data_IF_271803505421
#
_entry.id   IF_271803505421
#
_cell.length_a   1.000
_cell.length_b   1.000
_cell.length_c   1.000
_cell.angle_alpha   90.00
_cell.angle_beta   90.00
_cell.angle_gamma   90.00
#
_symmetry.space_group_name_H-M   'P 1'
#
loop_
_entity.id
_entity.type
_entity.pdbx_description
1 polymer ?
#
# COMPACT_ATOMS: atom_id res chain seq x y z
N UNK A 1 -26.96 8.52 7.47
CA UNK A 1 -27.40 8.50 8.69
C UNK A 1 -25.59 9.02 9.33
N UNK A 2 -25.93 9.82 10.37
CA UNK A 2 -24.92 10.16 11.28
C UNK A 2 -25.09 9.57 12.97
N UNK A 3 -23.30 9.40 13.08
CA UNK A 3 -23.65 8.54 14.13
C UNK A 3 -23.71 9.72 15.39
N UNK A 4 -24.46 8.87 16.41
CA UNK A 4 -24.27 10.11 18.05
C UNK A 4 -23.35 9.68 18.79
N UNK A 5 -22.59 11.01 19.54
CA UNK A 5 -22.12 11.24 20.59
C UNK A 5 -21.09 9.67 21.08
N UNK A 6 -21.88 8.84 21.00
CA UNK A 6 -22.24 7.53 22.50
C UNK A 6 -20.76 6.46 21.13
N UNK A 7 -22.14 6.81 19.59
CA UNK A 7 -20.95 5.76 19.00
C UNK A 7 -19.46 6.46 18.38
N UNK A 8 -19.77 7.63 18.36
CA UNK A 8 -18.73 8.02 17.50
C UNK A 8 -17.03 7.90 19.09
N UNK A 9 -17.76 7.92 20.30
CA UNK A 9 -16.64 7.73 21.23
C UNK A 9 -16.42 6.22 21.10
N UNK A 10 -17.49 5.35 21.10
CA UNK A 10 -17.34 3.90 21.18
C UNK A 10 -16.43 3.82 19.92
N UNK A 11 -16.49 4.54 18.71
CA UNK A 11 -15.78 4.30 17.28
C UNK A 11 -14.11 4.13 17.94
N UNK A 12 -14.05 5.12 18.59
CA UNK A 12 -12.83 6.39 18.71
C UNK A 12 -12.15 4.98 20.07
N UNK A 13 -12.89 4.32 20.92
CA UNK A 13 -12.26 3.19 21.79
C UNK A 13 -11.45 2.19 21.15
N UNK A 14 -12.14 2.18 20.17
CA UNK A 14 -11.57 0.80 19.04
C UNK A 14 -9.77 0.82 18.40
N UNK A 15 -9.38 2.17 18.72
CA UNK A 15 -8.22 2.46 18.04
C UNK A 15 -7.19 1.67 18.94
N UNK A 16 -6.26 0.36 18.61
CA UNK A 16 -5.02 0.57 19.00
C UNK A 16 -3.59 0.82 19.21
N UNK A 17 -3.89 1.88 18.69
CA UNK A 17 -3.05 3.05 17.80
C UNK A 17 -3.15 4.55 18.68
N UNK A 18 -2.00 5.40 19.07
CA UNK A 18 -2.41 6.89 20.27
C UNK A 18 -2.33 8.15 18.78
N UNK A 19 -3.54 7.97 18.01
CA UNK A 19 -3.59 8.69 16.60
C UNK A 19 -3.97 10.39 17.28
N UNK A 20 -3.18 11.12 16.24
CA UNK A 20 -3.79 12.50 16.33
C UNK A 20 -4.80 12.63 15.86
N UNK A 21 -6.13 13.34 16.31
CA UNK A 21 -7.45 13.04 16.01
C UNK A 21 -8.20 14.74 15.50
N UNK A 22 -8.80 15.01 14.57
CA UNK A 22 -9.25 15.95 13.98
C UNK A 22 -10.74 16.31 13.49
N UNK A 23 -11.21 16.72 14.58
CA UNK A 23 -12.79 16.57 14.35
C UNK A 23 -13.02 17.85 13.78
N UNK A 24 -14.55 17.51 12.80
CA UNK A 24 -14.61 18.06 11.65
C UNK A 24 -16.23 18.05 11.16
N UNK A 25 -16.53 18.64 10.29
CA UNK A 25 -17.84 18.46 10.17
C UNK A 25 -18.98 18.39 11.16
N UNK A 26 -19.38 19.42 11.58
CA UNK A 26 -20.24 20.04 13.04
C UNK A 26 -20.48 21.27 13.04
N UNK A 27 -21.31 21.69 14.27
CA UNK A 27 -21.37 22.84 14.94
C UNK A 27 -19.87 23.20 15.85
N UNK A 28 -19.87 24.43 15.97
CA UNK A 28 -18.63 24.58 16.81
C UNK A 28 -18.71 24.05 18.15
N UNK A 29 -19.85 24.62 18.59
CA UNK A 29 -20.13 23.80 20.17
C UNK A 29 -20.00 22.07 20.42
N UNK A 30 -20.46 21.59 19.47
CA UNK A 30 -20.76 20.03 19.12
C UNK A 30 -18.96 19.44 19.22
N UNK A 31 -18.31 20.27 17.86
CA UNK A 31 -17.00 20.05 17.97
C UNK A 31 -16.31 20.38 18.78
N UNK A 32 -16.01 20.93 19.25
CA UNK A 32 -15.39 21.28 20.50
C UNK A 32 -15.79 20.59 22.04
N UNK A 33 -16.76 20.19 22.04
CA UNK A 33 -17.75 19.19 22.92
C UNK A 33 -16.87 17.78 23.26
N UNK A 34 -17.31 17.67 22.04
CA UNK A 34 -16.50 15.97 21.25
C UNK A 34 -15.26 15.92 21.33
N UNK A 35 -14.15 16.83 20.88
CA UNK A 35 -12.82 17.02 21.25
C UNK A 35 -12.51 16.91 22.09
N UNK A 36 -13.03 17.50 23.32
CA UNK A 36 -13.25 17.34 24.54
C UNK A 36 -12.99 16.11 25.47
N UNK A 37 -14.12 15.47 24.89
CA UNK A 37 -14.22 14.27 25.54
C UNK A 37 -13.72 12.96 24.78
N UNK A 38 -12.94 12.80 23.59
CA UNK A 38 -12.17 11.67 23.50
C UNK A 38 -11.20 12.67 23.68
N UNK A 39 -10.47 13.52 24.13
CA UNK A 39 -9.19 13.94 25.11
C UNK A 39 -9.12 13.19 26.57
N UNK A 40 -10.19 13.56 27.40
CA UNK A 40 -10.39 13.21 28.66
C UNK A 40 -10.33 11.87 28.66
N UNK A 41 -11.10 11.17 27.85
CA UNK A 41 -11.61 9.63 27.76
C UNK A 41 -10.19 8.51 27.06
N UNK A 42 -9.56 9.01 25.96
CA UNK A 42 -8.41 8.75 25.89
C UNK A 42 -7.12 8.59 25.26
N UNK A 43 -6.86 10.58 25.94
CA UNK A 43 -5.62 10.85 26.15
C UNK A 43 -5.37 10.87 24.72
N UNK A 44 -6.18 11.46 23.95
CA UNK A 44 -5.52 11.59 22.41
C UNK A 44 -5.31 13.23 22.17
N UNK A 45 -4.53 13.37 21.13
CA UNK A 45 -4.36 15.01 20.93
C UNK A 45 -5.50 15.24 19.62
N UNK A 46 -5.85 15.66 20.29
CA UNK A 46 -7.12 16.19 19.49
C UNK A 46 -7.60 17.80 18.94
N UNK A 47 -7.69 18.10 17.53
CA UNK A 47 -7.92 19.32 16.84
C UNK A 47 -9.28 19.79 16.44
N UNK A 48 -9.74 20.85 17.04
CA UNK A 48 -10.71 21.44 15.93
C UNK A 48 -10.44 22.42 15.03
N UNK A 49 -9.91 22.06 13.47
CA UNK A 49 -9.64 23.15 12.75
C UNK A 49 -10.76 24.42 12.48
N UNK A 50 -10.19 25.53 12.04
CA UNK A 50 -10.58 26.74 11.90
C UNK A 50 -10.67 26.91 10.49
N UNK A 51 -11.51 27.88 10.01
CA UNK A 51 -11.76 28.11 8.97
C UNK A 51 -10.63 28.90 8.21
N UNK A 52 -9.98 28.48 6.59
CA UNK A 52 -8.43 28.55 6.31
C UNK A 52 -7.40 28.04 6.87
N UNK A 53 -7.56 27.39 7.87
CA UNK A 53 -6.13 26.91 8.80
C UNK A 53 -5.55 25.80 8.00
N UNK A 54 -4.42 26.06 7.96
CA UNK A 54 -3.23 25.06 6.82
C UNK A 54 -2.83 24.56 7.81
N UNK A 55 -3.23 22.70 7.82
CA UNK A 55 -2.17 21.97 8.70
C UNK A 55 -1.41 21.75 7.98
N UNK A 56 0.14 21.39 8.75
CA UNK A 56 1.30 20.17 7.84
C UNK A 56 1.64 19.16 8.98
N UNK A 57 0.98 18.47 8.20
CA UNK A 57 0.84 16.75 8.34
C UNK A 57 2.26 16.52 8.01
N UNK A 58 3.26 16.48 8.89
CA UNK A 58 4.71 15.68 9.02
C UNK A 58 4.41 14.74 9.34
N UNK A 59 5.67 13.91 8.40
CA UNK A 59 6.07 12.20 8.33
C UNK A 59 6.07 12.31 10.32
N UNK A 60 5.16 11.38 11.14
CA UNK A 60 5.63 11.11 12.49
C UNK A 60 6.61 10.71 12.17
N UNK A 61 7.60 11.11 12.88
CA UNK A 61 9.17 10.27 13.51
C UNK A 61 8.20 9.43 14.85
N UNK A 62 7.61 8.17 13.97
CA UNK A 62 7.36 7.00 15.09
C UNK A 62 9.05 6.74 15.26
N UNK A 63 9.34 6.74 16.21
CA UNK A 63 10.30 5.84 17.24
C UNK A 63 10.39 4.30 15.88
N UNK A 64 10.01 4.38 15.05
CA UNK A 64 10.24 2.96 14.33
C UNK A 64 12.02 2.91 14.39
N UNK A 65 11.73 2.00 14.74
CA UNK A 65 13.11 1.16 15.05
C UNK A 65 13.93 1.35 13.27
N UNK A 66 14.73 2.02 13.26
CA UNK A 66 15.64 2.01 12.33
C UNK A 66 15.77 0.26 12.35
N UNK A 67 15.90 -0.31 11.36
CA UNK A 67 15.55 -0.20 9.85
C UNK A 67 13.88 -1.10 9.34
N UNK A 68 12.83 -0.72 9.18
CA UNK A 68 11.79 -1.68 8.67
C UNK A 68 11.91 -1.57 6.71
N UNK A 69 12.17 0.05 6.55
CA UNK A 69 11.92 0.29 5.15
C UNK A 69 13.47 -0.43 4.54
N UNK A 70 14.39 -0.64 4.75
CA UNK A 70 15.78 -1.36 4.29
C UNK A 70 15.19 -2.53 4.04
N UNK A 71 14.76 -3.41 5.02
CA UNK A 71 14.49 -4.65 5.07
C UNK A 71 13.11 -5.16 3.78
N UNK A 72 12.18 -4.21 3.99
CA UNK A 72 11.03 -4.71 2.99
C UNK A 72 11.39 -4.24 1.83
N UNK A 73 12.51 -2.89 1.51
CA UNK A 73 13.06 -2.56 0.07
C UNK A 73 13.72 -4.07 -0.66
N UNK A 74 15.02 -4.83 0.42
CA UNK A 74 15.69 -5.77 0.08
C UNK A 74 14.85 -7.12 0.48
N UNK A 75 13.65 -7.59 0.86
CA UNK A 75 12.97 -8.34 0.55
C UNK A 75 12.02 -8.35 -0.61
N UNK A 76 11.78 -6.96 -1.26
CA UNK A 76 10.98 -7.09 -2.56
C UNK A 76 12.53 -7.16 -3.72
N UNK A 77 13.54 -6.40 -3.57
CA UNK A 77 14.43 -6.81 -4.18
C UNK A 77 14.74 -8.20 -4.38
N UNK A 78 15.13 -9.21 -3.26
CA UNK A 78 15.01 -10.36 -2.99
C UNK A 78 13.86 -10.95 -4.30
N UNK A 79 12.62 -10.98 -3.94
CA UNK A 79 11.22 -11.35 -4.75
C UNK A 79 11.60 -10.85 -6.20
N UNK A 80 11.79 -9.84 -6.36
CA UNK A 80 12.18 -9.46 -8.09
C UNK A 80 13.53 -10.46 -8.57
N UNK A 81 14.49 -10.50 -7.46
CA UNK A 81 15.73 -11.52 -8.49
C UNK A 81 15.39 -12.45 -8.22
N UNK A 82 15.01 -13.62 -7.41
CA UNK A 82 14.22 -15.03 -7.67
C UNK A 82 13.14 -14.92 -8.88
N UNK A 83 12.24 -14.30 -8.81
CA UNK A 83 11.47 -14.07 -10.45
C UNK A 83 12.01 -14.01 -11.53
N UNK A 84 13.35 -13.54 -11.76
CA UNK A 84 13.85 -13.46 -12.64
C UNK A 84 14.69 -14.98 -12.74
N UNK A 85 15.08 -15.67 -11.91
CA UNK A 85 15.73 -16.56 -12.52
C UNK A 85 14.59 -17.57 -12.52
N UNK A 86 13.65 -17.71 -12.06
CA UNK A 86 12.40 -18.45 -12.84
C UNK A 86 12.16 -18.20 -13.98
N UNK A 87 12.21 -16.89 -14.00
CA UNK A 87 11.51 -16.92 -15.92
C UNK A 87 13.02 -17.52 -16.76
N UNK A 88 14.24 -17.09 -16.04
CA UNK A 88 15.38 -17.69 -17.30
C UNK A 88 15.32 -19.07 -17.61
N UNK A 89 15.21 -19.94 -16.42
CA UNK A 89 14.64 -21.28 -16.17
C UNK A 89 13.76 -22.11 -16.98
N UNK A 90 12.53 -21.12 -16.73
CA UNK A 90 11.20 -21.05 -17.91
C UNK A 90 11.69 -21.11 -19.42
N UNK A 91 12.43 -19.82 -19.83
CA UNK A 91 12.77 -19.70 -20.54
C UNK A 91 13.83 -20.64 -21.78
N UNK A 92 14.97 -21.52 -20.65
CA UNK A 92 15.65 -22.42 -20.72
C UNK A 92 14.75 -23.64 -21.20
N UNK A 93 13.83 -23.80 -20.88
CA UNK A 93 13.16 -25.11 -21.14
C UNK A 93 12.46 -24.64 -22.31
N UNK A 94 11.72 -23.23 -22.47
CA UNK A 94 10.92 -23.26 -23.78
C UNK A 94 11.56 -23.30 -25.13
N UNK A 95 13.42 -22.89 -24.27
CA UNK A 95 14.10 -22.92 -26.14
C UNK A 95 14.51 -24.48 -25.96
N UNK A 96 14.94 -25.57 -25.10
CA UNK A 96 15.03 -26.43 -25.52
C UNK A 96 13.62 -27.50 -26.22
N UNK A 97 12.65 -27.35 -25.56
CA UNK A 97 11.55 -27.46 -26.44
C UNK A 97 10.83 -26.84 -27.76
N UNK A 98 11.57 -26.02 -28.26
CA UNK A 98 11.23 -25.17 -29.46
C UNK A 98 12.92 -26.00 -30.44
N UNK A 99 13.73 -26.12 -29.80
CA UNK A 99 15.05 -27.10 -30.51
C UNK A 99 14.52 -28.54 -30.63
N UNK A 100 14.44 -29.10 -29.65
CA UNK A 100 13.66 -30.50 -30.65
C UNK A 100 12.74 -30.66 -31.42
N UNK A 101 13.26 -31.42 -32.25
CA UNK A 101 12.39 -31.47 -33.72
C UNK A 101 10.59 -32.17 -33.71
N UNK A 102 10.64 -32.30 -32.67
CA UNK A 102 8.80 -32.94 -31.99
C UNK A 102 7.69 -31.66 -32.55
N UNK A 103 8.03 -30.64 -32.85
CA UNK A 103 7.31 -29.65 -32.99
C UNK A 103 6.66 -29.32 -34.59
N UNK A 104 7.22 -30.31 -35.52
CA UNK A 104 6.27 -29.26 -36.52
C UNK A 104 4.98 -29.07 -37.25
N UNK A 105 4.07 -28.99 -36.13
CA UNK A 105 2.86 -28.50 -36.63
C UNK A 105 2.28 -27.61 -35.31
N UNK A 106 2.50 -27.53 -34.33
CA UNK A 106 2.03 -27.13 -33.21
C UNK A 106 2.78 -25.74 -32.57
N UNK A 107 3.69 -24.89 -33.10
CA UNK A 107 3.79 -23.64 -32.76
C UNK A 107 3.17 -22.75 -33.58
N UNK A 108 1.86 -22.69 -32.83
CA UNK A 108 0.68 -21.63 -33.19
C UNK A 108 0.67 -20.30 -33.13
N UNK A 109 0.84 -19.18 -34.49
CA UNK A 109 1.39 -17.81 -34.51
C UNK A 109 0.75 -17.32 -32.69
N UNK A 110 -0.02 -18.02 -32.37
CA UNK A 110 -0.58 -17.21 -30.77
C UNK A 110 0.52 -17.54 -30.23
N UNK A 111 1.44 -18.87 -29.82
CA UNK A 111 2.34 -18.46 -28.75
C UNK A 111 3.94 -17.56 -29.64
N UNK A 112 4.02 -17.24 -30.65
CA UNK A 112 4.75 -16.25 -30.81
C UNK A 112 4.36 -14.58 -30.46
N UNK A 113 2.93 -14.47 -30.91
CA UNK A 113 2.51 -13.26 -30.16
C UNK A 113 2.32 -12.63 -28.56
N UNK A 114 2.39 -13.89 -27.90
CA UNK A 114 2.33 -14.46 -26.64
C UNK A 114 3.71 -13.81 -26.26
N UNK A 115 4.93 -14.78 -26.55
CA UNK A 115 6.06 -14.00 -26.65
C UNK A 115 6.34 -12.24 -26.51
N UNK A 116 5.90 -11.74 -28.03
CA UNK A 116 6.55 -10.89 -28.11
C UNK A 116 5.84 -9.29 -27.40
N UNK A 117 4.59 -10.02 -26.10
CA UNK A 117 3.94 -9.29 -25.46
C UNK A 117 4.80 -9.14 -24.24
N UNK A 118 4.71 -10.60 -24.02
CA UNK A 118 5.84 -10.60 -22.39
C UNK A 118 7.31 -9.53 -22.77
N UNK A 119 8.19 -9.45 -23.98
CA UNK A 119 9.30 -9.07 -24.21
C UNK A 119 8.87 -7.40 -24.04
N UNK A 120 7.66 -7.10 -24.80
CA UNK A 120 7.27 -5.28 -24.85
C UNK A 120 7.17 -5.29 -23.01
N UNK A 121 6.48 -5.79 -22.01
CA UNK A 121 6.33 -5.48 -20.79
C UNK A 121 7.95 -5.66 -20.25
N UNK A 122 8.45 -6.61 -20.47
CA UNK A 122 10.31 -6.50 -20.13
C UNK A 122 10.85 -5.44 -20.59
N UNK A 123 10.29 -4.53 -21.30
CA UNK A 123 11.26 -3.43 -22.28
C UNK A 123 10.56 -2.04 -21.29
N UNK A 124 9.52 -2.66 -20.97
CA UNK A 124 8.70 -1.10 -20.33
C UNK A 124 9.16 -1.03 -18.74
N UNK A 125 9.99 -2.10 -17.93
CA UNK A 125 10.52 -2.34 -16.64
C UNK A 125 11.96 -2.05 -17.02
N UNK A 126 12.69 -1.81 -17.88
CA UNK A 126 13.67 -1.84 -18.25
C UNK A 126 14.15 -0.09 -18.53
N UNK A 127 13.12 0.70 -19.08
CA UNK A 127 13.27 2.08 -19.37
C UNK A 127 13.12 2.91 -18.60
#
# INVERSE_FOLDING_TARGET
AHADQTDLLEWVSHFESDPRVFVVHGEATASETLAKEIQERFNLIVHVPKLKERLILGPREVAFEKPKVAELLSDVKTMMLNTIIDLENELKMLKKRIKSEEIEEEIVEDDVGRLKYIQEELQAILS
#
